data_IF_828895751507
#
_entry.id   IF_828895751507
#
_cell.length_a   1.000
_cell.length_b   1.000
_cell.length_c   1.000
_cell.angle_alpha   90.00
_cell.angle_beta   90.00
_cell.angle_gamma   90.00
#
_symmetry.space_group_name_H-M   'P 1'
#
loop_
_entity.id
_entity.type
_entity.pdbx_description
1 polymer ?
#
# COMPACT_ATOMS: atom_id res chain seq x y z
N UNK A 1 3.37 8.70 -46.30
CA UNK A 1 2.78 9.17 -44.91
C UNK A 1 2.70 8.28 -44.30
N UNK A 2 3.46 8.77 -43.33
CA UNK A 2 3.96 8.27 -42.00
C UNK A 2 2.84 7.65 -40.81
N UNK A 3 2.05 7.06 -40.97
CA UNK A 3 1.45 6.42 -40.36
C UNK A 3 1.74 6.38 -38.55
N UNK A 4 1.09 7.40 -38.20
CA UNK A 4 1.01 7.88 -36.69
C UNK A 4 0.48 6.82 -35.81
N UNK A 5 1.56 6.20 -35.01
CA UNK A 5 0.58 4.88 -34.13
C UNK A 5 0.56 5.64 -33.07
N UNK A 6 -0.54 5.98 -32.68
CA UNK A 6 -0.73 6.03 -31.46
C UNK A 6 -0.90 5.14 -30.38
N UNK A 7 0.09 5.46 -29.87
CA UNK A 7 0.10 4.50 -28.23
C UNK A 7 -1.11 4.71 -27.35
N UNK A 8 -2.19 4.30 -27.49
CA UNK A 8 -3.07 4.82 -25.75
C UNK A 8 -2.42 3.67 -24.71
N UNK A 9 -2.41 4.31 -23.46
CA UNK A 9 -1.77 3.22 -22.52
C UNK A 9 -2.52 2.37 -21.89
N UNK A 10 -2.85 1.31 -21.47
CA UNK A 10 -3.87 0.38 -21.11
C UNK A 10 -4.01 1.30 -20.06
N UNK A 11 -5.57 1.23 -19.75
CA UNK A 11 -6.37 1.39 -18.84
C UNK A 11 -5.46 1.35 -17.23
N UNK A 12 -4.90 -0.09 -17.16
CA UNK A 12 -3.90 -0.31 -15.84
C UNK A 12 -2.73 0.38 -15.40
N UNK A 13 -2.06 0.74 -17.52
CA UNK A 13 -0.79 1.85 -17.02
C UNK A 13 -1.30 3.11 -16.86
N UNK A 14 -2.47 3.59 -17.35
CA UNK A 14 -2.67 5.12 -16.65
C UNK A 14 -2.94 5.16 -15.22
N UNK A 15 -3.86 4.04 -14.36
CA UNK A 15 -3.82 4.40 -13.00
C UNK A 15 -2.31 3.76 -12.62
N UNK A 16 -1.77 3.24 -12.70
CA UNK A 16 -0.51 3.28 -12.74
C UNK A 16 0.20 4.57 -12.25
N UNK A 17 0.66 5.25 -13.02
CA UNK A 17 0.92 6.44 -13.56
C UNK A 17 0.70 7.19 -12.90
N UNK A 18 -0.97 7.46 -12.50
CA UNK A 18 -1.64 8.92 -11.81
C UNK A 18 -0.85 8.45 -10.53
N UNK A 19 -1.33 7.30 -10.18
CA UNK A 19 -1.02 6.75 -8.58
C UNK A 19 0.71 7.29 -8.18
N UNK A 20 1.31 6.52 -8.95
CA UNK A 20 2.76 6.96 -8.63
C UNK A 20 2.89 8.56 -8.55
N UNK A 21 2.24 9.32 -9.49
CA UNK A 21 2.38 10.92 -9.80
C UNK A 21 1.82 11.68 -8.21
N UNK A 22 0.72 10.83 -7.78
CA UNK A 22 0.13 11.30 -7.09
C UNK A 22 0.68 11.29 -5.42
N UNK A 23 1.42 10.09 -5.34
CA UNK A 23 2.64 9.80 -4.48
C UNK A 23 3.27 11.05 -4.28
N UNK A 24 4.19 10.97 -5.25
CA UNK A 24 5.52 11.66 -5.19
C UNK A 24 5.36 13.42 -5.29
N UNK A 25 3.72 13.81 -5.36
CA UNK A 25 3.27 15.14 -5.77
C UNK A 25 3.03 15.44 -4.14
N UNK A 26 2.29 14.24 -3.14
CA UNK A 26 2.27 14.35 -2.08
C UNK A 26 3.44 14.30 -1.19
N UNK A 27 4.57 13.56 -1.22
CA UNK A 27 6.10 13.65 -0.74
C UNK A 27 7.11 14.57 -0.99
N UNK A 28 6.55 15.22 -1.90
CA UNK A 28 7.30 16.24 -2.59
C UNK A 28 7.99 16.81 -1.22
N UNK A 29 7.66 17.50 0.00
CA UNK A 29 8.42 18.41 1.22
C UNK A 29 8.76 17.50 1.73
N UNK A 30 8.65 16.10 1.42
CA UNK A 30 8.79 14.62 2.92
C UNK A 30 10.16 14.16 2.34
N UNK A 31 11.21 14.52 2.38
CA UNK A 31 12.39 14.04 1.10
C UNK A 31 12.66 12.00 1.40
N UNK A 32 12.37 12.15 3.00
CA UNK A 32 12.97 11.07 3.66
C UNK A 32 11.44 9.65 3.43
N UNK A 33 10.34 10.44 3.29
CA UNK A 33 9.50 9.42 2.90
C UNK A 33 8.96 9.38 1.50
N UNK A 34 9.62 10.20 0.67
CA UNK A 34 9.96 10.23 -1.17
C UNK A 34 10.72 9.45 -1.38
N UNK A 35 12.35 9.24 -0.38
CA UNK A 35 13.73 8.17 -0.81
C UNK A 35 12.68 6.44 -0.56
N UNK A 36 11.92 6.33 1.06
CA UNK A 36 11.59 5.50 1.34
C UNK A 36 10.70 4.71 -0.24
N UNK A 37 9.64 5.79 -0.64
CA UNK A 37 9.09 5.30 -2.00
C UNK A 37 9.93 4.99 -2.72
N UNK A 38 10.82 5.69 -3.31
CA UNK A 38 11.73 5.16 -4.33
C UNK A 38 11.91 3.30 -4.19
N UNK A 39 12.93 3.71 -3.12
CA UNK A 39 13.46 2.80 -2.59
C UNK A 39 12.81 1.55 -2.50
N UNK A 40 11.42 1.07 -2.42
CA UNK A 40 10.72 0.21 -2.42
C UNK A 40 10.09 -0.16 -3.74
N UNK A 41 9.37 0.85 -4.49
CA UNK A 41 9.03 0.67 -6.34
C UNK A 41 10.38 0.24 -6.80
N UNK A 42 11.26 0.44 -6.37
CA UNK A 42 12.82 -0.12 -7.24
C UNK A 42 13.54 -1.65 -6.57
N UNK A 43 12.54 -1.63 -5.25
CA UNK A 43 13.10 -3.20 -4.64
C UNK A 43 12.46 -4.69 -5.51
N UNK A 44 13.56 -5.46 -5.81
CA UNK A 44 13.07 -6.50 -6.76
C UNK A 44 12.25 -7.37 -6.32
N UNK A 45 12.41 -7.80 -4.65
CA UNK A 45 11.59 -8.16 -3.86
C UNK A 45 10.15 -8.15 -3.76
N UNK A 46 10.38 -7.00 -3.20
CA UNK A 46 8.61 -5.84 -3.56
C UNK A 46 7.88 -6.09 -4.34
N UNK A 47 9.03 -5.96 -5.74
CA UNK A 47 8.37 -6.27 -7.20
C UNK A 47 7.79 -7.63 -8.01
N UNK A 48 8.75 -9.07 -7.18
CA UNK A 48 7.86 -9.97 -7.71
C UNK A 48 6.99 -10.56 -6.75
N UNK A 49 7.23 -10.25 -5.01
CA UNK A 49 6.14 -10.18 -4.36
C UNK A 49 4.52 -9.87 -4.77
N UNK A 50 4.68 -8.23 -5.26
CA UNK A 50 3.23 -8.12 -5.56
C UNK A 50 3.18 -8.60 -6.82
N UNK A 51 3.51 -9.07 -7.47
CA UNK A 51 3.36 -10.24 -8.78
C UNK A 51 2.98 -11.42 -8.55
N UNK A 52 3.64 -12.27 -7.89
CA UNK A 52 3.35 -13.46 -7.10
C UNK A 52 2.11 -13.27 -6.37
N UNK A 53 1.71 -12.20 -5.41
CA UNK A 53 0.51 -11.93 -4.55
C UNK A 53 -0.79 -12.15 -5.51
N UNK A 54 -0.62 -11.32 -6.56
CA UNK A 54 -1.72 -10.95 -7.78
C UNK A 54 -1.85 -12.54 -8.93
N UNK A 55 -0.91 -12.98 -9.04
CA UNK A 55 -1.06 -14.48 -9.61
C UNK A 55 -1.60 -15.66 -8.88
N UNK A 56 -1.37 -15.56 -7.44
CA UNK A 56 -1.99 -16.42 -6.56
C UNK A 56 -4.20 -15.50 -6.41
N UNK A 57 -3.56 -14.91 -6.05
CA UNK A 57 -5.11 -13.71 -5.84
C UNK A 57 -6.08 -14.23 -7.25
N UNK A 58 -5.50 -13.68 -7.97
CA UNK A 58 -6.49 -13.67 -9.53
C UNK A 58 -6.68 -14.72 -10.05
N UNK A 59 -5.32 -15.10 -9.99
CA UNK A 59 -5.50 -16.60 -11.44
C UNK A 59 -5.62 -17.82 -11.02
N UNK A 60 -5.45 -17.93 -9.44
CA UNK A 60 -5.60 -19.28 -8.80
C UNK A 60 -6.94 -18.94 -7.70
N UNK A 61 -6.94 -18.19 -7.16
CA UNK A 61 -8.23 -18.17 -6.45
C UNK A 61 -9.68 -17.01 -7.29
N UNK A 62 -9.44 -16.53 -8.23
CA UNK A 62 -10.11 -15.84 -8.92
C UNK A 62 -10.76 -14.26 -8.08
N UNK A 63 -10.08 -13.83 -7.22
CA UNK A 63 -10.06 -12.75 -6.42
C UNK A 63 -9.84 -11.54 -6.88
N UNK A 64 -9.49 -10.67 -6.61
CA UNK A 64 -9.29 -9.33 -7.40
C UNK A 64 -7.46 -9.00 -7.29
N UNK A 65 -7.35 -7.77 -7.35
CA UNK A 65 -6.30 -7.24 -8.16
C UNK A 65 -5.62 -6.87 -6.50
N UNK A 66 -4.10 -7.79 -6.00
CA UNK A 66 -3.57 -7.55 -5.20
C UNK A 66 -2.34 -7.19 -5.49
N UNK A 67 -2.14 -7.21 -6.66
CA UNK A 67 -0.53 -6.52 -6.94
C UNK A 67 -0.37 -5.40 -6.39
N UNK A 68 0.87 -4.74 -7.40
CA UNK A 68 1.37 -3.41 -7.73
C UNK A 68 0.67 -2.33 -7.82
N UNK A 69 -0.58 -2.68 -8.69
CA UNK A 69 -1.12 -1.78 -9.12
C UNK A 69 -2.19 -1.24 -7.95
N UNK A 70 -2.49 -2.15 -7.23
CA UNK A 70 -4.01 -2.16 -5.53
C UNK A 70 -2.46 -1.18 -5.05
N UNK A 71 -1.43 -1.47 -4.56
CA UNK A 71 -0.45 -1.31 -3.70
C UNK A 71 -0.28 0.41 -4.10
N UNK A 72 -0.06 0.92 -5.31
CA UNK A 72 -0.16 2.00 -5.55
C UNK A 72 -1.21 3.03 -5.63
N UNK A 73 -2.76 2.24 -5.81
CA UNK A 73 -3.88 3.30 -5.32
C UNK A 73 -4.11 3.61 -4.08
N UNK A 74 -3.79 2.28 -3.07
CA UNK A 74 -3.75 2.25 -1.62
C UNK A 74 -2.87 3.27 -1.07
N UNK A 75 -1.59 3.26 -1.52
CA UNK A 75 -0.44 4.19 -1.40
C UNK A 75 -0.90 5.37 -1.14
N UNK A 76 -1.28 6.05 -2.65
CA UNK A 76 -1.52 7.07 -2.87
C UNK A 76 -2.81 7.72 -1.89
N UNK A 77 -3.77 6.73 -1.87
CA UNK A 77 -4.73 7.15 -1.21
C UNK A 77 -4.48 7.46 0.89
N UNK A 78 -3.43 6.57 1.18
CA UNK A 78 -3.00 6.48 2.36
C UNK A 78 -2.38 7.67 2.83
N UNK A 79 -1.50 8.27 1.99
CA UNK A 79 -0.32 9.32 2.12
C UNK A 79 -1.62 10.55 1.90
N UNK A 80 -2.83 10.33 0.64
CA UNK A 80 -3.65 11.62 1.39
C UNK A 80 -4.20 11.22 2.06
N UNK A 81 -5.01 10.86 2.89
CA UNK A 81 -5.91 10.12 4.54
C UNK A 81 -4.92 10.74 5.17
N UNK A 82 -3.56 10.92 5.54
CA UNK A 82 -2.82 11.11 6.61
C UNK A 82 -2.52 12.40 6.56
N UNK A 83 -2.53 13.48 5.08
CA UNK A 83 -2.27 14.47 5.15
C UNK A 83 -3.80 15.49 5.42
N UNK A 84 -4.72 14.56 5.06
CA UNK A 84 -6.23 15.17 5.60
C UNK A 84 -6.22 15.43 7.37
N UNK A 85 -5.50 13.94 8.09
CA UNK A 85 -5.85 13.80 9.19
C UNK A 85 -4.88 14.79 10.17
N UNK A 86 -3.61 15.23 9.52
CA UNK A 86 -2.65 15.82 10.09
C UNK A 86 -3.04 17.62 9.74
N UNK A 87 -3.25 18.10 9.13
CA UNK A 87 -4.06 19.40 8.96
C UNK A 87 -5.76 19.58 9.66
N UNK A 88 -6.13 18.66 10.00
CA UNK A 88 -7.00 18.54 11.32
C UNK A 88 -6.71 18.55 12.44
N UNK A 89 -5.51 18.13 12.82
CA UNK A 89 -4.77 18.05 13.79
C UNK A 89 -4.89 16.82 14.65
N UNK A 90 -5.24 16.09 14.01
CA UNK A 90 -5.29 14.90 14.65
C UNK A 90 -3.42 14.04 14.92
N UNK A 91 -3.45 13.28 16.31
CA UNK A 91 -2.21 13.16 17.31
C UNK A 91 -1.73 12.03 16.28
N UNK A 92 -0.60 11.63 15.65
CA UNK A 92 -0.55 10.79 15.42
C UNK A 92 0.80 9.76 16.37
N UNK A 93 0.14 8.31 16.09
CA UNK A 93 1.08 7.65 17.23
C UNK A 93 2.35 7.42 16.62
N UNK A 94 3.38 8.13 15.62
CA UNK A 94 4.59 7.67 15.23
C UNK A 94 5.00 8.69 16.15
N UNK A 95 4.21 10.14 16.25
CA UNK A 95 4.84 11.46 16.84
C UNK A 95 4.78 11.20 18.53
N UNK A 96 3.23 10.60 19.15
CA UNK A 96 3.21 10.78 20.27
C UNK A 96 3.62 9.68 21.04
N UNK A 97 4.18 8.58 20.57
CA UNK A 97 5.45 7.35 20.82
C UNK A 97 6.70 8.21 21.13
N UNK A 98 6.78 8.82 20.30
CA UNK A 98 8.15 9.52 19.98
C UNK A 98 9.15 8.61 19.21
N UNK A 99 8.64 8.01 18.19
CA UNK A 99 9.05 6.94 17.80
C UNK A 99 9.90 7.51 16.30
N UNK A 100 9.35 9.22 16.20
CA UNK A 100 9.45 10.06 15.10
C UNK A 100 8.50 11.55 14.47
N UNK A 101 8.84 12.16 13.79
CA UNK A 101 7.95 13.42 13.23
C UNK A 101 7.19 13.12 12.24
N UNK A 102 6.56 13.98 11.93
CA UNK A 102 5.12 14.16 10.74
C UNK A 102 6.24 13.29 9.52
N UNK A 103 6.74 13.58 8.94
CA UNK A 103 8.01 12.70 7.89
C UNK A 103 7.80 10.90 7.92
N UNK A 104 8.41 10.84 9.32
CA UNK A 104 8.27 9.32 9.55
C UNK A 104 6.87 8.86 9.50
N UNK A 105 5.81 9.06 9.94
CA UNK A 105 4.15 8.92 9.93
C UNK A 105 4.26 8.57 8.49
N UNK A 106 4.56 9.45 7.81
CA UNK A 106 4.35 9.11 6.10
C UNK A 106 5.20 8.45 5.51
N UNK A 107 5.92 7.59 6.16
CA UNK A 107 7.02 6.84 6.17
C UNK A 107 6.49 5.11 6.54
N UNK A 108 5.71 5.54 7.75
CA UNK A 108 5.04 4.25 8.39
C UNK A 108 3.68 4.24 7.51
N UNK A 109 2.66 4.73 7.17
CA UNK A 109 1.73 5.04 6.50
C UNK A 109 1.99 4.33 5.17
N UNK A 110 3.11 5.15 4.33
CA UNK A 110 2.97 4.24 2.69
C UNK A 110 4.11 3.16 2.65
N UNK A 111 4.48 2.74 3.75
CA UNK A 111 5.20 1.25 3.69
C UNK A 111 4.41 0.51 3.90
N UNK A 112 3.68 0.36 5.21
CA UNK A 112 2.53 -0.22 5.56
C UNK A 112 1.60 -0.89 4.94
N UNK A 113 1.17 0.42 4.18
CA UNK A 113 -0.25 0.22 2.98
C UNK A 113 0.54 -0.21 1.52
N UNK A 114 1.60 -0.12 1.33
CA UNK A 114 2.45 -0.62 0.05
C UNK A 114 2.77 -2.33 0.21
N UNK A 115 2.74 -2.69 1.36
CA UNK A 115 3.39 -3.78 1.66
C UNK A 115 2.42 -4.69 2.35
N UNK A 116 1.05 -4.36 2.89
CA UNK A 116 -0.10 -4.98 3.21
C UNK A 116 -0.68 -6.36 2.53
N UNK A 117 -0.60 -6.73 1.36
CA UNK A 117 -1.13 -7.63 0.56
C UNK A 117 0.22 -8.30 0.41
N UNK A 118 1.32 -7.93 0.64
CA UNK A 118 2.13 -8.84 0.28
C UNK A 118 2.65 -10.51 0.59
N UNK A 119 2.05 -10.54 1.63
CA UNK A 119 1.97 -12.48 2.21
C UNK A 119 0.52 -13.09 1.34
N UNK A 120 -0.18 -12.67 0.36
CA UNK A 120 -0.63 -13.50 -0.57
C UNK A 120 0.20 -14.01 -1.87
N UNK A 121 1.26 -13.69 -1.37
CA UNK A 121 1.86 -14.68 -2.53
C UNK A 121 2.39 -16.02 -1.96
N UNK A 122 2.09 -16.06 -0.25
CA UNK A 122 2.25 -17.56 0.06
C UNK A 122 0.36 -17.85 -0.18
N UNK A 123 0.06 -17.39 0.53
CA UNK A 123 -1.94 -18.09 0.72
C UNK A 123 -2.53 -16.87 1.23
N UNK A 124 -4.05 -16.52 0.78
CA UNK A 124 -5.04 -15.63 1.02
C UNK A 124 -5.12 -15.77 2.67
N UNK A 125 -5.37 -17.12 3.17
CA UNK A 125 -5.88 -16.87 4.40
C UNK A 125 -4.37 -17.07 5.56
N UNK A 126 -4.59 -16.02 6.18
CA UNK A 126 -3.35 -15.45 7.10
C UNK A 126 -1.95 -14.78 6.48
N UNK A 127 -2.47 -14.25 5.10
CA UNK A 127 -1.66 -13.17 4.42
C UNK A 127 -1.28 -12.05 5.69
N UNK A 128 -1.93 -11.80 6.03
CA UNK A 128 -1.32 -10.63 6.90
C UNK A 128 -0.30 -11.16 7.85
N UNK A 129 -0.10 -12.61 8.81
CA UNK A 129 1.21 -12.72 9.44
C UNK A 129 2.23 -13.34 8.29
N UNK A 130 1.97 -13.52 6.71
CA UNK A 130 2.89 -13.88 6.24
C UNK A 130 3.58 -12.60 5.85
N UNK A 131 2.35 -11.59 5.50
CA UNK A 131 3.04 -10.27 5.09
C UNK A 131 3.83 -9.76 5.91
N UNK A 132 3.66 -9.77 7.41
CA UNK A 132 4.84 -9.17 8.19
C UNK A 132 6.19 -9.81 8.04
N UNK A 133 6.41 -11.18 8.00
CA UNK A 133 7.49 -12.00 7.35
C UNK A 133 8.21 -11.66 6.26
N UNK A 134 7.56 -11.30 5.38
CA UNK A 134 7.94 -11.58 4.08
C UNK A 134 8.54 -9.31 3.90
N UNK A 135 7.46 -8.80 4.36
CA UNK A 135 8.02 -7.29 4.34
C UNK A 135 9.54 -7.08 5.28
N UNK A 136 9.98 -7.91 6.33
CA UNK A 136 10.92 -7.66 7.06
C UNK A 136 12.64 -7.50 6.28
N UNK A 137 12.84 -8.34 5.16
CA UNK A 137 13.91 -8.12 4.40
C UNK A 137 13.54 -6.76 3.46
N UNK A 138 12.83 -7.00 3.10
CA UNK A 138 12.43 -5.16 1.65
C UNK A 138 12.65 -4.16 3.05
N UNK A 139 11.66 -4.06 4.12
CA UNK A 139 11.77 -2.83 5.14
C UNK A 139 13.56 -2.88 5.97
N UNK A 140 14.34 -3.82 6.20
CA UNK A 140 15.36 -3.54 6.48
C UNK A 140 16.43 -2.89 5.40
N UNK A 141 16.28 -3.05 4.06
CA UNK A 141 17.38 -2.47 3.20
C UNK A 141 16.93 -1.41 3.02
N UNK A 142 14.79 -0.87 3.59
CA UNK A 142 15.03 0.50 3.65
C UNK A 142 15.42 1.19 4.49
N UNK A 143 14.96 0.95 6.14
CA UNK A 143 15.16 1.74 6.91
C UNK A 143 16.72 1.42 7.03
N UNK A 144 17.69 0.37 7.23
CA UNK A 144 18.66 0.88 7.79
C UNK A 144 19.71 1.72 6.77
N UNK A 145 18.93 2.54 5.60
CA UNK A 145 20.01 3.82 4.86
C UNK A 145 18.85 5.23 5.29
N UNK A 146 17.37 4.86 6.12
CA UNK A 146 17.08 5.96 6.18
C UNK A 146 17.00 6.51 7.72
N UNK A 147 17.66 5.44 8.52
CA UNK A 147 17.32 5.28 10.40
C UNK A 147 18.91 5.09 10.68
N UNK A 148 19.54 6.03 10.65
CA UNK A 148 20.95 5.61 11.41
C UNK A 148 20.78 4.68 12.85
N UNK A 149 20.13 5.29 14.03
CA UNK A 149 19.94 4.95 14.74
C UNK A 149 19.06 3.81 15.01
N UNK A 150 19.40 2.96 15.73
CA UNK A 150 18.81 1.24 15.70
C UNK A 150 17.57 1.81 16.52
N UNK A 151 17.49 1.95 17.70
CA UNK A 151 16.46 2.44 18.55
C UNK A 151 15.09 3.00 17.79
N UNK A 152 15.30 4.02 16.95
CA UNK A 152 14.30 4.93 16.29
C UNK A 152 14.01 4.11 15.07
N UNK A 153 15.08 3.34 14.31
CA UNK A 153 14.65 2.29 13.13
C UNK A 153 13.72 1.08 13.54
N UNK A 154 14.11 0.75 14.65
CA UNK A 154 12.93 -0.49 15.37
C UNK A 154 11.63 0.18 15.53
N UNK A 155 11.50 1.60 15.68
CA UNK A 155 10.16 1.93 16.71
C UNK A 155 9.52 1.95 15.38
N UNK A 156 9.98 2.33 14.18
CA UNK A 156 9.52 2.91 12.87
C UNK A 156 9.21 1.66 12.43
N UNK A 157 9.95 0.47 12.21
CA UNK A 157 9.67 -0.46 11.88
C UNK A 157 8.75 -1.33 12.51
N UNK A 158 8.20 -1.61 13.74
CA UNK A 158 7.46 -1.83 14.45
C UNK A 158 5.84 -1.68 14.31
N UNK A 159 5.88 -0.05 14.10
CA UNK A 159 4.48 0.56 13.39
C UNK A 159 4.28 0.38 11.90
N UNK A 160 4.97 0.00 11.01
CA UNK A 160 5.11 -0.37 9.91
C UNK A 160 4.23 -1.47 10.19
N UNK A 161 4.98 -2.75 11.08
CA UNK A 161 4.48 -4.00 10.96
C UNK A 161 3.18 -4.45 11.58
N UNK A 162 2.95 -3.47 12.28
CA UNK A 162 1.42 -3.12 13.07
C UNK A 162 0.50 -2.93 11.81
N UNK A 163 1.07 -1.70 11.48
CA UNK A 163 -0.52 -1.79 10.02
C UNK A 163 -0.49 -2.99 9.03
N UNK A 164 0.95 -3.54 8.63
CA UNK A 164 0.83 -4.71 7.71
C UNK A 164 -0.50 -5.73 8.23
N UNK A 165 0.55 -6.20 10.05
CA UNK A 165 -0.72 -7.14 10.44
C UNK A 165 -2.20 -6.94 11.05
N UNK A 166 -2.08 -5.64 10.81
CA UNK A 166 -3.87 -5.11 11.28
C UNK A 166 -4.46 -4.65 10.07
N UNK A 167 -4.54 -4.33 9.17
CA UNK A 167 -4.97 -3.67 8.22
C UNK A 167 -6.53 -4.36 7.55
N UNK A 168 -6.66 -5.99 7.77
CA UNK A 168 -7.60 -6.64 7.65
C UNK A 168 -8.41 -6.41 8.92
N UNK A 169 -8.54 -5.63 9.52
CA UNK A 169 -9.57 -5.08 10.83
C UNK A 169 -9.20 -6.67 12.30
N UNK A 170 -8.53 -8.07 11.91
CA UNK A 170 -8.17 -8.88 12.50
C UNK A 170 -7.02 -9.64 12.61
N UNK A 171 -6.34 -9.13 13.75
CA UNK A 171 -6.41 -7.80 15.06
C UNK A 171 -6.65 -6.72 14.76
N UNK A 172 -7.64 -5.95 15.22
CA UNK A 172 -7.76 -4.00 15.31
C UNK A 172 -6.88 -3.64 15.38
N UNK A 173 -6.53 -2.65 14.32
CA UNK A 173 -5.45 -1.27 14.54
C UNK A 173 -5.74 -0.67 15.51
N UNK A 174 -4.15 -0.41 15.73
CA UNK A 174 -4.20 -0.16 17.50
C UNK A 174 -3.77 1.28 17.39
N UNK A 175 -3.44 2.00 16.29
CA UNK A 175 -2.04 2.45 16.18
C UNK A 175 -3.02 3.91 14.46
N UNK A 176 -3.04 5.46 14.74
CA UNK A 176 -3.86 5.95 13.30
C UNK A 176 -3.47 5.47 12.06
N UNK A 177 -2.14 5.64 12.24
CA UNK A 177 -1.35 4.74 11.07
C UNK A 177 -1.60 3.40 10.52
N UNK A 178 -2.02 2.49 11.36
CA UNK A 178 -2.28 1.22 10.79
C UNK A 178 -3.81 1.45 10.42
N UNK A 179 -4.61 2.22 11.08
CA UNK A 179 -6.40 2.64 10.86
C UNK A 179 -5.98 3.52 9.27
N UNK A 180 -5.19 4.11 9.21
CA UNK A 180 -5.07 4.81 7.81
C UNK A 180 -4.65 3.57 6.79
N UNK A 181 -3.74 2.61 6.83
CA UNK A 181 -3.72 1.43 6.04
C UNK A 181 -5.10 1.23 5.71
N UNK A 182 -5.42 0.30 7.04
CA UNK A 182 -7.30 -0.32 6.48
C UNK A 182 -8.07 0.36 6.19
N UNK A 183 -8.17 1.75 6.11
CA UNK A 183 -9.48 2.56 5.30
C UNK A 183 -8.93 2.54 3.97
N UNK A 184 -7.48 2.69 3.80
CA UNK A 184 -6.81 2.86 2.35
C UNK A 184 -6.89 1.57 1.65
N UNK A 185 -6.81 0.50 1.81
CA UNK A 185 -7.10 -0.47 1.06
C UNK A 185 -8.30 -0.68 0.79
N UNK A 186 -9.87 -0.56 1.34
CA UNK A 186 -11.41 -0.22 1.60
C UNK A 186 -11.61 1.14 0.69
N UNK A 187 -10.54 1.70 0.13
CA UNK A 187 -10.86 2.89 -0.59
C UNK A 187 -10.67 2.39 -2.41
N UNK A 188 -9.56 1.78 -2.61
CA UNK A 188 -9.67 0.92 -4.06
C UNK A 188 -10.61 0.11 -4.46
N UNK A 189 -11.61 1.09 -5.05
CA UNK A 189 -13.13 0.45 -5.54
C UNK A 189 -13.05 0.26 -7.23
N UNK A 190 -11.99 0.48 -7.50
CA UNK A 190 -11.27 0.41 -9.11
C UNK A 190 -12.51 -0.73 -9.72
N UNK A 191 -12.71 -0.18 -10.87
CA UNK A 191 -13.41 -1.67 -11.85
C UNK A 191 -12.96 -3.06 -12.22
N UNK A 192 -11.02 -3.28 -11.90
CA UNK A 192 -10.59 -4.07 -11.96
C UNK A 192 -10.63 -5.19 -10.08
N UNK A 193 -10.83 -4.35 -9.49
CA UNK A 193 -11.15 -5.11 -8.12
C UNK A 193 -12.82 -5.87 -8.04
N UNK A 194 -13.65 -4.85 -8.69
CA UNK A 194 -15.09 -5.32 -8.33
C UNK A 194 -15.19 -6.63 -9.11
N UNK A 195 -15.01 -6.76 -10.64
CA UNK A 195 -15.80 -7.19 -11.97
C UNK A 195 -15.64 -8.49 -11.73
N UNK A 196 -14.23 -9.09 -11.57
CA UNK A 196 -14.10 -10.83 -11.09
C UNK A 196 -15.01 -11.23 -10.21
N UNK A 197 -15.82 -10.90 -8.98
CA UNK A 197 -16.20 -10.91 -8.06
C UNK A 197 -17.53 -10.77 -8.80
N UNK A 198 -17.89 -10.24 -8.96
CA UNK A 198 -19.23 -10.10 -10.03
C UNK A 198 -19.64 -10.95 -11.08
N UNK A 199 -18.72 -11.30 -11.78
CA UNK A 199 -18.77 -12.16 -12.95
C UNK A 199 -18.76 -13.80 -12.38
N UNK A 200 -18.21 -14.06 -11.00
CA UNK A 200 -18.12 -15.36 -10.40
C UNK A 200 -19.64 -15.77 -9.42
N UNK A 201 -21.21 -14.50 -9.69
CA UNK A 201 -21.69 -14.36 -9.06
C UNK A 201 -21.82 -13.90 -8.00
N UNK A 202 -20.48 -13.12 -7.17
CA UNK A 202 -20.81 -12.40 -5.99
C UNK A 202 -21.34 -11.02 -5.94
N UNK A 203 -22.79 -11.10 -5.91
CA UNK A 203 -23.77 -9.88 -5.81
C UNK A 203 -23.81 -9.19 -4.35
N UNK A 204 -23.12 -8.57 -4.24
CA UNK A 204 -22.33 -7.66 -2.71
C UNK A 204 -22.87 -5.95 -3.38
N UNK A 205 -22.51 -5.54 -2.71
CA UNK A 205 -22.41 -4.05 -2.50
C UNK A 205 -21.01 -3.41 -3.51
N UNK A 206 -20.01 -4.32 -2.78
CA UNK A 206 -18.96 -4.16 -3.13
C UNK A 206 -18.76 -4.24 -4.80
N UNK A 207 -19.14 -5.60 -4.91
CA UNK A 207 -18.93 -5.65 -6.64
C UNK A 207 -19.94 -4.72 -7.47
N UNK A 208 -20.97 -5.07 -7.17
CA UNK A 208 -21.95 -3.74 -8.06
C UNK A 208 -21.19 -2.39 -8.08
N UNK A 209 -20.92 -0.99 -7.07
CA UNK A 209 -20.43 -0.33 -7.00
C UNK A 209 -18.82 -0.41 -7.29
N UNK A 210 -17.96 -1.26 -7.71
CA UNK A 210 -16.66 -1.29 -8.64
C UNK A 210 -16.91 -0.80 -9.84
N UNK A 211 -18.09 -1.65 -10.18
CA UNK A 211 -18.64 -1.67 -11.83
C UNK A 211 -19.00 -0.64 -12.45
N UNK A 212 -19.34 0.69 -11.48
CA UNK A 212 -19.47 2.05 -11.86
C UNK A 212 -18.66 2.93 -11.85
N UNK A 213 -17.39 2.33 -11.07
CA UNK A 213 -16.21 3.48 -11.66
C UNK A 213 -15.31 2.97 -12.91
#
# INVERSE_FOLDING_TARGET
MQERVFHVASPKAKLYSEADQAIRERLKDFPKALRAYEMLVQDPEARSGWNMANYLTMRKLGYNDHGRVHALLTGAASVAILALLSEAGVRLDTVESGAGELEDAYVVVLLSTMLHDLGNQVHRFGHEAFGVVLALPILNRILDKLYPDPEQRTAIRALILHGIYSHDLSPEPLTIEAGITAVADGTDITKGRGRKAFQLGSIDIHSISALAV
#
